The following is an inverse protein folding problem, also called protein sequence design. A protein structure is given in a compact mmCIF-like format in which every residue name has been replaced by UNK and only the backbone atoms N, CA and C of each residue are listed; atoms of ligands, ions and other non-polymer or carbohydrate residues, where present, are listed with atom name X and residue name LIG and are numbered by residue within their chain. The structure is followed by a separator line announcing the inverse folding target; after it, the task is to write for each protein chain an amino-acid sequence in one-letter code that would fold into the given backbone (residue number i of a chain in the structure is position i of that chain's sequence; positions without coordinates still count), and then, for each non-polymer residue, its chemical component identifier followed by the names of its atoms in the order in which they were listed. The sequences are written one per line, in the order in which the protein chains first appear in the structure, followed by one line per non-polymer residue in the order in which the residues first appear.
data_IF_910007092468
#
_entry.id   IF_910007092468
#
_cell.length_a   1.000
_cell.length_b   1.000
_cell.length_c   1.000
_cell.angle_alpha   90.00
_cell.angle_beta   90.00
_cell.angle_gamma   90.00
#
_symmetry.space_group_name_H-M   'P 1'
#
loop_
_entity.id
_entity.type
_entity.pdbx_description
1 polymer ?
#
# COMPACT_ATOMS: atom_id res chain seq x y z
N UNK A 1 6.79 -0.37 4.12
CA UNK A 1 6.99 -0.42 2.80
C UNK A 1 6.43 -1.94 2.07
N UNK A 2 6.88 -2.22 2.69
CA UNK A 2 6.79 -4.18 2.17
C UNK A 2 5.42 -4.87 2.73
N UNK A 3 5.55 -4.82 3.76
CA UNK A 3 4.34 -5.31 4.27
C UNK A 3 3.08 -4.88 4.07
N UNK A 4 3.11 -3.29 3.59
CA UNK A 4 2.01 -2.77 3.11
C UNK A 4 1.12 -3.47 2.10
N UNK A 5 1.57 -4.18 1.04
CA UNK A 5 1.13 -4.44 -0.16
C UNK A 5 0.69 -5.63 0.36
N UNK A 6 0.90 -6.62 1.08
CA UNK A 6 0.11 -7.87 1.46
C UNK A 6 -0.61 -7.46 2.97
N UNK A 7 -0.68 -6.17 3.65
CA UNK A 7 -1.79 -5.49 4.33
C UNK A 7 -3.30 -5.51 3.44
N UNK A 8 -2.87 -4.80 2.21
CA UNK A 8 -3.36 -3.63 2.04
C UNK A 8 -4.11 -5.17 0.29
N UNK A 9 -3.26 -5.53 -0.31
CA UNK A 9 -4.06 -6.49 -1.58
C UNK A 9 -4.51 -8.04 -1.04
N UNK A 10 -3.30 -8.94 0.16
CA UNK A 10 -3.27 -9.79 0.16
C UNK A 10 -4.55 -10.12 1.46
N UNK A 11 -4.40 -9.60 2.54
CA UNK A 11 -5.29 -9.54 3.38
C UNK A 11 -6.57 -9.60 3.30
N UNK A 12 -7.01 -8.52 2.55
CA UNK A 12 -8.23 -7.90 2.12
C UNK A 12 -9.17 -8.34 0.91
N UNK A 13 -7.83 -8.76 0.21
CA UNK A 13 -8.48 -9.55 -1.50
C UNK A 13 -7.85 -10.52 -2.13
N UNK A 14 -6.84 -11.03 -1.04
CA UNK A 14 -5.91 -12.26 -1.30
C UNK A 14 -6.92 -13.71 -1.95
N UNK A 15 -7.73 -14.03 -1.49
CA UNK A 15 -8.69 -15.44 -1.10
C UNK A 15 -9.59 -15.13 -2.32
N UNK A 16 -10.45 -13.76 -2.30
CA UNK A 16 -11.21 -13.21 -3.88
C UNK A 16 -10.41 -13.74 -4.71
N UNK A 17 -9.98 -12.93 -4.68
CA UNK A 17 -8.76 -12.64 -6.25
C UNK A 17 -8.02 -14.00 -6.65
N UNK A 18 -7.62 -14.66 -5.70
CA UNK A 18 -6.82 -15.33 -6.02
C UNK A 18 -7.42 -17.18 -5.67
N UNK A 19 -8.65 -17.50 -5.94
CA UNK A 19 -9.24 -18.55 -5.14
C UNK A 19 -8.57 -20.27 -5.59
N UNK A 20 -7.89 -20.07 -6.71
CA UNK A 20 -7.02 -21.15 -7.28
C UNK A 20 -5.88 -21.25 -6.47
N UNK A 21 -5.52 -20.48 -5.21
CA UNK A 21 -3.82 -20.21 -4.22
C UNK A 21 -3.66 -18.84 -5.11
N UNK A 22 -1.90 -18.56 -4.37
CA UNK A 22 -1.31 -17.46 -4.16
C UNK A 22 -0.76 -17.56 -5.80
N UNK A 23 -0.64 -16.33 -6.28
CA UNK A 23 0.17 -16.56 -8.03
C UNK A 23 1.42 -16.81 -7.52
N UNK A 24 2.27 -17.19 -8.72
CA UNK A 24 3.73 -17.41 -8.40
C UNK A 24 4.17 -16.53 -7.63
N UNK A 25 5.88 -16.75 -7.05
CA UNK A 25 6.57 -16.49 -6.22
C UNK A 25 5.93 -14.91 -5.32
N UNK A 26 4.95 -15.47 -4.72
CA UNK A 26 4.73 -14.95 -3.15
C UNK A 26 4.68 -15.87 -2.18
N UNK A 27 4.65 -14.81 -1.06
CA UNK A 27 5.10 -15.76 0.29
C UNK A 27 3.63 -17.09 0.22
N UNK A 28 4.56 -18.07 1.08
CA UNK A 28 3.43 -19.16 1.49
C UNK A 28 2.07 -18.45 2.41
N UNK A 29 1.70 -19.14 3.11
CA UNK A 29 0.15 -18.73 3.21
C UNK A 29 0.32 -17.78 4.55
N UNK A 30 1.61 -19.29 5.37
CA UNK A 30 2.07 -18.97 6.81
C UNK A 30 2.90 -17.50 6.74
N UNK A 31 4.05 -17.75 5.92
CA UNK A 31 4.46 -16.13 5.82
C UNK A 31 4.23 -15.09 6.00
N UNK A 32 2.72 -15.32 4.94
CA UNK A 32 1.32 -14.06 4.44
C UNK A 32 0.70 -13.59 5.63
N UNK A 33 0.43 -14.36 7.03
CA UNK A 33 -0.41 -14.08 8.19
C UNK A 33 1.24 -13.97 8.74
N UNK A 34 2.69 -13.96 8.95
CA UNK A 34 3.44 -12.76 9.60
C UNK A 34 3.93 -11.62 8.99
N UNK A 35 3.34 -11.61 7.88
CA UNK A 35 3.54 -10.43 6.72
C UNK A 35 2.76 -9.35 7.57
N UNK A 36 1.28 -9.60 7.37
CA UNK A 36 0.10 -8.69 7.72
C UNK A 36 0.01 -8.87 9.23
N UNK A 37 0.13 -9.69 10.08
CA UNK A 37 0.27 -9.64 11.52
C UNK A 37 1.55 -9.59 12.70
N UNK A 38 2.31 -8.52 12.20
CA UNK A 38 3.83 -8.11 12.79
C UNK A 38 3.42 -7.49 13.91
N UNK A 39 4.02 -7.70 15.16
CA UNK A 39 3.49 -7.11 16.00
C UNK A 39 4.22 -5.64 16.32
N UNK A 40 4.95 -4.94 15.46
CA UNK A 40 4.47 -3.73 15.05
C UNK A 40 3.93 -2.88 14.23
N UNK A 41 3.12 -2.07 14.21
CA UNK A 41 1.90 -0.92 13.28
C UNK A 41 3.11 -0.71 12.58
N UNK A 42 2.72 -1.04 11.16
CA UNK A 42 2.58 -0.34 9.65
C UNK A 42 4.25 -0.73 9.51
N UNK A 43 5.08 -1.85 9.80
CA UNK A 43 6.25 -2.95 9.69
C UNK A 43 6.58 -4.05 9.73
N UNK A 44 7.52 -4.60 8.69
CA UNK A 44 7.88 -5.70 9.41
C UNK A 44 8.55 -5.79 10.54
N UNK A 45 8.21 -7.58 11.25
CA UNK A 45 8.84 -7.74 12.40
C UNK A 45 10.38 -7.49 12.47
N UNK A 46 10.78 -7.07 12.99
CA UNK A 46 12.29 -6.86 12.76
C UNK A 46 13.15 -8.10 12.91
N UNK A 47 12.47 -8.99 13.61
CA UNK A 47 13.23 -9.81 14.15
C UNK A 47 12.96 -11.24 13.40
N UNK A 48 11.87 -10.91 12.16
CA UNK A 48 12.16 -11.88 11.33
C UNK A 48 12.50 -11.57 9.86
N UNK A 49 12.49 -10.18 9.71
CA UNK A 49 12.88 -9.75 8.69
C UNK A 49 13.72 -8.53 8.85
N UNK A 50 15.14 -8.83 8.86
CA UNK A 50 15.74 -7.89 8.74
C UNK A 50 16.80 -7.59 7.73
N UNK A 51 17.15 -8.96 7.29
CA UNK A 51 18.28 -8.64 5.67
C UNK A 51 17.47 -7.60 5.21
N UNK A 52 18.56 -7.06 4.32
CA UNK A 52 18.41 -6.05 3.02
C UNK A 52 17.41 -6.89 2.10
N UNK A 53 18.50 -7.77 1.76
CA UNK A 53 18.09 -8.84 0.55
C UNK A 53 16.65 -9.59 0.79
N UNK A 54 16.53 -9.54 2.05
CA UNK A 54 15.08 -10.25 2.15
C UNK A 54 14.10 -9.17 1.97
N UNK A 55 14.29 -8.11 2.76
CA UNK A 55 13.19 -6.90 2.86
C UNK A 55 13.00 -6.53 1.16
N UNK A 56 14.09 -6.11 0.60
CA UNK A 56 13.69 -6.05 -1.26
C UNK A 56 13.02 -7.07 -1.89
N UNK A 57 13.44 -8.53 -1.18
CA UNK A 57 12.48 -9.49 -2.19
C UNK A 57 10.86 -9.64 -1.50
N UNK A 58 10.81 -9.35 -0.38
CA UNK A 58 9.48 -9.20 0.18
C UNK A 58 8.68 -7.67 -0.89
N UNK A 59 9.17 -6.95 -0.95
CA UNK A 59 9.28 -5.70 -1.34
C UNK A 59 8.45 -6.04 -2.47
N UNK A 60 9.66 -6.91 -3.85
CA UNK A 60 9.03 -7.32 -5.11
C UNK A 60 7.99 -8.29 -5.24
N UNK A 61 7.61 -8.72 -3.99
CA UNK A 61 6.86 -10.24 -4.25
C UNK A 61 5.22 -9.16 -3.99
N UNK A 62 5.27 -8.03 -3.16
CA UNK A 62 4.74 -7.73 -2.55
C UNK A 62 3.84 -6.74 -3.86
N UNK A 63 4.74 -6.59 -4.80
CA UNK A 63 4.81 -5.76 -6.12
C UNK A 63 4.11 -6.51 -6.97
N UNK A 64 4.63 -7.76 -7.31
CA UNK A 64 4.03 -9.02 -7.97
C UNK A 64 2.52 -9.01 -7.67
N UNK A 65 2.01 -9.42 -6.65
CA UNK A 65 0.38 -9.50 -6.12
C UNK A 65 -0.22 -8.66 -6.70
N UNK A 66 0.28 -7.23 -6.63
CA UNK A 66 -0.39 -6.19 -7.30
C UNK A 66 -0.70 -5.73 -9.10
N UNK A 67 0.30 -6.54 -9.54
CA UNK A 67 0.61 -6.55 -10.73
C UNK A 67 -0.16 -7.75 -11.18
N UNK A 68 -0.47 -8.91 -10.19
CA UNK A 68 -1.24 -10.10 -10.46
C UNK A 68 -2.91 -9.59 -10.25
N UNK A 69 -3.28 -8.58 -9.73
CA UNK A 69 -4.75 -8.03 -9.28
C UNK A 69 -4.74 -7.45 -10.96
N UNK A 70 -4.07 -6.19 -11.19
CA UNK A 70 -3.85 -5.82 -11.97
C UNK A 70 -4.03 -6.52 -13.99
N UNK A 71 -3.22 -7.37 -13.44
CA UNK A 71 -3.24 -8.50 -15.11
C UNK A 71 -4.70 -8.89 -15.27
N UNK A 72 -5.56 -8.89 -14.21
CA UNK A 72 -7.13 -9.90 -14.30
C UNK A 72 -7.88 -9.23 -13.90
N UNK A 73 -8.08 -7.99 -13.96
CA UNK A 73 -9.06 -6.80 -13.14
C UNK A 73 -9.44 -5.53 -14.56
N UNK A 74 -10.07 -5.51 -15.08
CA UNK A 74 -10.39 -4.38 -15.33
C UNK A 74 -10.54 -2.76 -14.97
N UNK A 75 -9.87 -1.83 -15.79
CA UNK A 75 -10.50 -0.58 -14.48
C UNK A 75 -12.21 -0.32 -14.35
N UNK A 76 -13.07 -0.82 -14.75
CA UNK A 76 -14.25 -0.70 -14.22
C UNK A 76 -14.58 -2.03 -12.76
N UNK A 77 -14.11 -2.99 -13.00
CA UNK A 77 -14.11 -4.15 -11.94
C UNK A 77 -13.44 -3.62 -10.54
N UNK A 78 -12.11 -2.98 -10.73
CA UNK A 78 -11.19 -2.43 -9.74
C UNK A 78 -12.42 -1.16 -8.95
N UNK A 79 -13.14 -0.64 -9.61
CA UNK A 79 -13.76 0.18 -9.30
C UNK A 79 -15.17 -0.03 -8.49
N UNK A 80 -15.58 -1.02 -8.75
CA UNK A 80 -17.09 -1.65 -8.12
C UNK A 80 -16.25 -2.49 -7.04
N UNK A 81 -15.56 -3.71 -7.11
CA UNK A 81 -15.08 -4.16 -5.61
C UNK A 81 -14.91 -3.08 -4.52
N UNK A 82 -15.21 -3.99 -3.53
CA UNK A 82 -15.30 -2.92 -2.42
C UNK A 82 -15.42 -4.31 -0.89
N UNK A 83 -14.54 -3.13 -0.07
CA UNK A 83 -14.41 -4.04 1.38
C UNK A 83 -14.89 -3.40 2.11
N UNK A 84 -15.21 -4.05 3.35
CA UNK A 84 -15.65 -2.90 4.48
C UNK A 84 -14.57 -2.69 5.38
N UNK A 85 -14.44 -1.11 5.68
CA UNK A 85 -13.43 -0.96 7.20
C UNK A 85 -13.64 -0.14 7.70
N UNK A 86 -13.36 -0.38 9.47
CA UNK A 86 -13.78 0.64 10.53
C UNK A 86 -12.38 1.66 10.46
N UNK A 87 -13.52 2.91 10.32
CA UNK A 87 -12.60 4.60 11.00
C UNK A 87 -13.20 5.04 11.63
N UNK A 88 -12.80 5.02 12.76
CA UNK A 88 -13.33 6.02 14.07
C UNK A 88 -12.70 7.47 13.73
N UNK A 89 -12.72 7.80 12.68
CA UNK A 89 -12.79 9.46 12.27
C UNK A 89 -10.39 9.18 12.72
N UNK A 90 -9.89 8.32 12.40
CA UNK A 90 -8.19 8.60 12.70
C UNK A 90 -8.16 9.49 11.28
N UNK A 91 -8.06 9.21 10.16
CA UNK A 91 -7.43 9.87 8.97
C UNK A 91 -8.56 10.85 8.20
N UNK A 92 -8.73 11.73 8.70
CA UNK A 92 -9.88 12.70 7.86
C UNK A 92 -9.59 13.41 6.46
N UNK A 93 -8.19 13.55 6.61
CA UNK A 93 -7.54 13.68 5.01
C UNK A 93 -7.35 12.68 4.07
N UNK A 94 -7.88 11.32 4.20
CA UNK A 94 -7.71 10.20 3.22
C UNK A 94 -8.97 10.45 2.51
N UNK A 95 -10.52 11.13 2.71
CA UNK A 95 -11.65 10.74 2.22
C UNK A 95 -11.54 12.60 0.82
N UNK A 96 -10.18 13.24 1.00
CA UNK A 96 -9.58 14.53 0.20
C UNK A 96 -8.89 13.99 -0.69
N UNK A 97 -8.26 12.94 -0.78
CA UNK A 97 -6.96 12.40 -1.88
C UNK A 97 -7.68 11.18 -2.54
N UNK A 98 -8.39 10.65 -2.22
CA UNK A 98 -8.88 9.49 -2.35
C UNK A 98 -10.46 9.26 -3.24
N UNK A 99 -10.30 8.72 -4.17
CA UNK A 99 -11.71 8.78 -4.98
C UNK A 99 -12.55 7.15 -4.59
N UNK A 100 -13.54 6.95 -4.16
CA UNK A 100 -14.18 5.43 -4.16
C UNK A 100 -13.90 5.16 -2.80
N UNK A 101 -14.02 5.84 -2.16
CA UNK A 101 -14.59 5.82 -0.59
C UNK A 101 -16.27 6.31 -0.29
N UNK A 102 -16.45 5.68 0.20
CA UNK A 102 -18.20 6.21 0.91
C UNK A 102 -18.37 5.74 2.33
N UNK A 103 -18.72 6.56 3.21
CA UNK A 103 -19.70 6.08 4.23
C UNK A 103 -20.46 5.16 4.03
N UNK A 104 -20.37 4.24 5.44
CA UNK A 104 -22.14 4.08 5.73
C UNK A 104 -23.17 5.19 6.43
N UNK A 105 -24.27 5.27 5.70
CA UNK A 105 -25.13 6.56 5.86
C UNK A 105 -26.10 6.12 7.09
N UNK A 106 -25.57 4.74 8.00
CA UNK A 106 -26.50 4.75 9.59
C UNK A 106 -25.38 4.56 10.13
N UNK A 107 -24.02 4.02 9.78
CA UNK A 107 -22.85 3.79 11.07
C UNK A 107 -21.69 4.55 10.60
N UNK A 108 -21.47 5.35 10.50
CA UNK A 108 -20.46 6.31 10.58
C UNK A 108 -19.56 5.92 10.91
N UNK A 109 -18.99 4.60 11.27
CA UNK A 109 -17.57 3.78 11.22
C UNK A 109 -17.25 3.14 10.47
N UNK A 110 -18.58 2.71 9.80
CA UNK A 110 -18.16 1.89 8.46
C UNK A 110 -18.13 2.32 7.14
N UNK A 111 -16.92 2.17 6.59
CA UNK A 111 -16.31 2.55 5.26
C UNK A 111 -16.23 1.59 4.09
N UNK A 112 -16.78 1.79 3.24
CA UNK A 112 -16.46 1.08 1.87
C UNK A 112 -15.26 1.51 0.90
N UNK A 113 -14.24 0.94 0.96
CA UNK A 113 -13.04 1.19 0.04
C UNK A 113 -13.27 -0.02 -1.19
N UNK A 114 -12.98 0.80 -2.21
CA UNK A 114 -12.70 0.54 -3.51
C UNK A 114 -11.40 -0.67 -3.88
N UNK A 115 -11.51 -1.40 -4.44
CA UNK A 115 -9.89 -1.71 -5.05
C UNK A 115 -9.20 -0.68 -5.49
N UNK A 116 -9.79 -0.13 -6.61
CA UNK A 116 -9.09 1.23 -7.39
C UNK A 116 -8.94 2.33 -6.02
N UNK A 117 -9.44 2.36 -5.40
CA UNK A 117 -9.00 2.89 -4.24
C UNK A 117 -7.86 2.69 -3.27
N UNK A 118 -7.64 1.48 -3.22
CA UNK A 118 -6.28 0.32 -2.81
C UNK A 118 -5.41 0.61 -3.28
N UNK A 119 -5.23 0.82 -4.53
CA UNK A 119 -4.39 0.80 -5.73
C UNK A 119 -3.91 2.09 -5.57
N UNK A 120 -4.49 3.38 -5.70
CA UNK A 120 -4.16 5.08 -5.71
C UNK A 120 -3.33 4.69 -4.00
N UNK A 121 -3.84 4.36 -3.20
CA UNK A 121 -3.53 4.41 -1.58
C UNK A 121 -1.70 3.83 -1.49
N UNK A 122 -1.35 2.82 -2.43
CA UNK A 122 -0.44 1.83 -1.96
C UNK A 122 0.61 2.84 -3.12
N UNK A 123 0.10 3.81 -4.22
CA UNK A 123 0.93 4.20 -5.34
C UNK A 123 0.97 5.67 -4.42
N UNK A 124 0.07 6.10 -3.88
CA UNK A 124 0.93 7.50 -3.12
C UNK A 124 1.89 7.11 -1.78
N UNK A 125 1.74 6.58 -1.34
CA UNK A 125 2.52 5.86 -0.34
C UNK A 125 4.18 5.23 -0.74
N UNK A 126 4.17 4.80 -2.30
CA UNK A 126 5.32 4.47 -2.33
C UNK A 126 5.61 5.28 -3.16
N UNK A 127 5.34 6.86 -4.27
CA UNK A 127 6.03 7.90 -4.59
C UNK A 127 6.44 8.72 -3.39
N UNK A 128 5.61 8.43 -2.62
CA UNK A 128 5.96 9.84 -0.98
C UNK A 128 7.60 8.92 -0.12
N UNK A 129 7.62 7.61 -0.20
CA UNK A 129 8.41 7.02 0.73
C UNK A 129 9.90 7.21 -0.62
N UNK A 130 9.81 6.60 -1.78
CA UNK A 130 10.68 6.90 -2.59
C UNK A 130 11.39 8.79 -2.90
N UNK A 131 10.30 9.50 -2.90
CA UNK A 131 10.06 10.80 -2.58
C UNK A 131 11.51 10.82 -1.31
N UNK A 132 10.96 10.30 -0.11
CA UNK A 132 12.03 10.66 0.87
C UNK A 132 13.44 10.18 1.03
N UNK A 133 13.54 8.63 0.32
CA UNK A 133 14.81 8.40 -0.24
C UNK A 133 15.69 8.82 -1.12
N UNK A 134 15.35 9.71 -2.20
CA UNK A 134 16.11 10.26 -2.48
C UNK A 134 16.17 12.04 -2.65
N UNK A 135 15.41 12.29 -1.07
CA UNK A 135 15.92 13.43 -0.20
C UNK A 135 17.49 13.30 0.23
N UNK A 136 16.93 12.35 1.05
CA UNK A 136 18.15 11.39 1.79
C UNK A 136 19.35 11.07 1.36
N UNK A 137 18.97 10.68 0.00
CA UNK A 137 20.47 10.43 -1.14
C UNK A 137 21.17 11.80 -1.54
N UNK A 138 20.15 13.23 -1.83
CA UNK A 138 21.10 14.48 -1.89
C UNK A 138 21.24 15.08 -0.96
N UNK A 139 21.25 14.82 0.49
CA UNK A 139 22.16 15.24 1.71
C UNK A 139 22.95 14.53 1.83
N UNK A 140 23.19 13.34 1.53
CA UNK A 140 24.81 12.33 1.17
C UNK A 140 25.16 12.41 0.43
N UNK A 141 24.80 13.45 -0.97
CA UNK A 141 25.57 13.91 -1.85
C UNK A 141 25.48 12.83 -3.12
N UNK A 142 24.94 11.84 -2.95
CA UNK A 142 24.48 11.14 -3.71
C UNK A 142 23.41 11.14 -4.63
N UNK A 143 23.83 10.48 -6.14
CA UNK A 143 22.53 10.93 -6.88
C UNK A 143 21.19 10.36 -6.74
N UNK A 144 20.75 11.16 -7.43
CA UNK A 144 19.10 10.63 -7.67
C UNK A 144 18.82 9.16 -8.84
N UNK A 145 17.92 8.73 -8.74
CA UNK A 145 17.68 7.79 -10.13
C UNK A 145 16.72 8.33 -11.09
N UNK A 146 15.69 9.25 -10.76
CA UNK A 146 14.46 9.35 -11.38
C UNK A 146 13.84 10.91 -10.55
N UNK A 147 13.26 11.87 -11.54
CA UNK A 147 12.26 12.55 -11.02
C UNK A 147 11.16 11.78 -10.39
N UNK A 148 10.51 12.03 -9.30
CA UNK A 148 9.12 11.88 -8.22
C UNK A 148 8.08 12.24 -8.47
N UNK A 149 6.72 11.73 -8.92
CA UNK A 149 6.23 13.00 -9.24
C UNK A 149 5.58 13.48 -7.99
N UNK A 150 5.00 14.85 -7.89
CA UNK A 150 4.27 15.62 -6.74
C UNK A 150 2.84 15.46 -7.24
N UNK A 151 2.23 14.50 -6.00
CA UNK A 151 0.95 13.89 -6.58
C UNK A 151 0.51 13.46 -4.97
N UNK A 152 -0.47 12.83 -4.62
CA UNK A 152 -1.22 12.43 -4.19
C UNK A 152 -1.05 12.96 -2.76
N UNK A 153 -0.38 12.52 -1.68
CA UNK A 153 -0.11 13.14 -0.25
C UNK A 153 0.65 14.32 -0.48
N UNK A 154 1.70 14.38 -1.32
CA UNK A 154 2.76 15.02 -1.16
C UNK A 154 1.97 16.49 -1.99
N UNK A 155 1.01 16.23 -2.48
CA UNK A 155 -0.08 17.49 -2.95
C UNK A 155 -0.20 18.21 -2.17
N UNK A 156 -0.56 17.33 -0.91
CA UNK A 156 -1.81 17.49 0.34
C UNK A 156 -0.83 19.21 1.23
N UNK A 157 -1.85 20.30 0.95
CA UNK A 157 -1.44 21.52 2.15
C UNK A 157 -0.32 21.03 3.37
N UNK A 158 0.47 21.30 3.87
CA UNK A 158 1.14 21.31 4.85
C UNK A 158 2.43 19.45 5.04
N UNK A 159 2.59 19.07 3.69
CA UNK A 159 3.08 18.25 3.27
C UNK A 159 4.66 18.73 3.52
N UNK A 160 5.59 18.00 3.76
CA UNK A 160 7.18 18.89 3.77
C UNK A 160 7.70 17.98 2.69
N UNK A 161 8.14 19.05 2.30
CA UNK A 161 8.55 18.84 0.09
C UNK A 161 10.03 19.92 0.53
N UNK A 162 10.85 19.98 1.65
CA UNK A 162 11.66 20.89 1.90
C UNK A 162 13.04 19.98 1.07
N UNK A 163 14.04 20.76 0.89
CA UNK A 163 15.26 20.05 -0.37
C UNK A 163 16.28 20.53 0.79
N UNK A 164 17.51 19.72 0.83
CA UNK A 164 18.82 20.03 1.64
C UNK A 164 19.25 20.88 1.19
#
# INVERSE_FOLDING_TARGET
MASGNFRWFWQRWGLEMFPGGAPPNVPSPEETVLLTQSKYDRRMDEDLYWGVDVILEKLLQGLAIGQAILANETAGSVRTKEFEFSDTGEWPWFYNVHTGLRRDPELNTRIWFTLETIFRHRYFEHITHLYNIQRIKLAQGLTIKTEIPIEGYMALPGWDLSKP
#
